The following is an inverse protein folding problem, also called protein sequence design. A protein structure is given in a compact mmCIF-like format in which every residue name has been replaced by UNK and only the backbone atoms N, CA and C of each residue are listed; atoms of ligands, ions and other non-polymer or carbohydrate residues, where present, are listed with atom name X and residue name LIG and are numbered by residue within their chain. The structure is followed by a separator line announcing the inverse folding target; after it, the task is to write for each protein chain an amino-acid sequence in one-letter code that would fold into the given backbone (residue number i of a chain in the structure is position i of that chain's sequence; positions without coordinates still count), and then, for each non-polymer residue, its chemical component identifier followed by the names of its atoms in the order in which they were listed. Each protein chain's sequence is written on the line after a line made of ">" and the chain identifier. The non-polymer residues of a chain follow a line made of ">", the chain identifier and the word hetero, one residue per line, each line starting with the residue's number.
data_IF_900478513191
#
_entry.id   IF_900478513191
#
_cell.length_a   1.000
_cell.length_b   1.000
_cell.length_c   1.000
_cell.angle_alpha   90.00
_cell.angle_beta   90.00
_cell.angle_gamma   90.00
#
_symmetry.space_group_name_H-M   'P 1'
#
loop_
_entity.id
_entity.type
_entity.pdbx_description
1 polymer ?
#
# COMPACT_ATOMS: atom_id res chain seq x y z
N UNK A 1 65.49 6.62 32.51
CA UNK A 1 64.41 6.32 31.06
C UNK A 1 64.91 4.92 31.39
N UNK A 2 64.65 4.09 32.29
CA UNK A 2 65.28 2.31 31.94
C UNK A 2 64.21 1.34 32.23
N UNK A 3 63.24 2.04 32.64
CA UNK A 3 61.67 1.36 33.27
C UNK A 3 60.44 1.01 31.70
N UNK A 4 60.53 2.31 30.95
CA UNK A 4 59.17 2.18 30.17
C UNK A 4 59.62 1.36 28.44
N UNK A 5 61.11 0.98 28.86
CA UNK A 5 61.68 0.09 27.61
C UNK A 5 61.73 -1.15 27.33
N UNK A 6 61.23 -1.53 28.98
CA UNK A 6 61.08 -3.12 29.30
C UNK A 6 60.14 -3.65 28.91
N UNK A 7 58.45 -2.44 29.15
CA UNK A 7 57.21 -2.59 28.39
C UNK A 7 56.89 -2.85 27.56
N UNK A 8 57.54 -1.66 26.34
CA UNK A 8 57.30 -1.94 25.44
C UNK A 8 57.81 -3.23 24.46
N UNK A 9 59.18 -4.30 24.98
CA UNK A 9 59.43 -5.13 24.65
C UNK A 9 58.76 -6.22 24.52
N UNK A 10 58.15 -6.45 25.74
CA UNK A 10 57.45 -7.26 26.38
C UNK A 10 55.89 -7.54 25.58
N UNK A 11 55.45 -6.28 24.95
CA UNK A 11 54.07 -6.04 24.10
C UNK A 11 54.74 -6.74 22.87
N UNK A 12 56.10 -5.80 22.44
CA UNK A 12 56.15 -6.64 20.79
C UNK A 12 56.44 -7.80 20.95
N UNK A 13 57.05 -8.53 22.33
CA UNK A 13 57.11 -10.26 21.99
C UNK A 13 56.13 -10.65 21.78
N UNK A 14 54.92 -10.21 22.88
CA UNK A 14 53.64 -11.02 23.16
C UNK A 14 52.89 -11.02 21.49
N UNK A 15 53.26 -10.05 20.99
CA UNK A 15 52.56 -9.76 19.77
C UNK A 15 52.88 -10.26 18.48
N UNK A 16 54.55 -10.64 18.66
CA UNK A 16 55.07 -11.50 17.62
C UNK A 16 54.45 -12.93 18.20
N UNK A 17 54.36 -13.22 18.93
CA UNK A 17 53.96 -14.53 19.33
C UNK A 17 52.42 -14.61 19.45
N UNK A 18 51.69 -14.02 19.67
CA UNK A 18 50.06 -14.39 19.25
C UNK A 18 49.95 -13.94 17.71
N UNK A 19 50.51 -13.47 17.15
CA UNK A 19 50.71 -14.13 15.10
C UNK A 19 51.82 -15.34 14.97
N UNK A 20 52.56 -16.06 15.46
CA UNK A 20 52.77 -16.83 15.73
C UNK A 20 52.05 -18.14 15.54
N UNK A 21 51.49 -17.60 16.74
CA UNK A 21 50.38 -18.69 17.13
C UNK A 21 49.08 -18.72 16.25
N UNK A 22 48.65 -17.62 15.94
CA UNK A 22 47.82 -17.67 14.70
C UNK A 22 47.96 -18.45 13.84
N UNK A 23 48.95 -18.21 13.36
CA UNK A 23 49.57 -19.47 11.75
C UNK A 23 50.41 -20.21 12.04
N UNK A 24 50.33 -20.67 13.45
CA UNK A 24 50.51 -21.87 13.78
C UNK A 24 49.14 -22.88 14.07
N UNK A 25 48.44 -22.15 14.83
CA UNK A 25 46.49 -22.70 14.82
C UNK A 25 46.13 -21.97 13.38
N UNK A 26 46.38 -22.00 12.24
CA UNK A 26 45.82 -21.36 10.81
C UNK A 26 45.90 -22.40 10.45
N UNK A 27 46.27 -23.91 10.50
CA UNK A 27 47.25 -24.29 9.35
C UNK A 27 46.81 -26.16 9.94
N UNK A 28 45.66 -26.32 10.51
CA UNK A 28 45.45 -27.50 11.01
C UNK A 28 43.65 -27.82 11.17
N UNK A 29 43.17 -27.73 9.91
CA UNK A 29 41.82 -28.46 9.87
C UNK A 29 41.14 -28.59 8.51
N UNK A 30 41.86 -29.34 7.73
CA UNK A 30 41.58 -30.03 6.14
C UNK A 30 41.65 -31.38 6.86
N UNK A 31 39.89 -31.48 7.25
CA UNK A 31 39.43 -33.07 7.27
C UNK A 31 38.95 -33.96 6.09
N UNK A 32 40.15 -34.68 5.71
CA UNK A 32 39.75 -35.39 4.21
C UNK A 32 39.12 -36.64 5.27
N UNK A 33 37.72 -36.82 5.51
CA UNK A 33 37.42 -38.22 5.64
C UNK A 33 37.23 -38.69 4.05
N UNK A 34 38.43 -39.80 3.97
CA UNK A 34 38.37 -40.78 3.03
C UNK A 34 37.41 -41.73 3.25
N UNK A 35 36.34 -42.22 2.04
CA UNK A 35 35.58 -43.33 2.04
C UNK A 35 35.64 -43.42 0.19
N UNK A 36 36.70 -44.71 -0.12
CA UNK A 36 36.67 -45.68 -0.97
C UNK A 36 36.98 -46.77 -0.63
N UNK A 37 35.80 -47.26 -1.37
CA UNK A 37 35.56 -49.05 -1.34
C UNK A 37 34.35 -49.80 -0.50
N UNK A 38 33.76 -49.83 -1.82
CA UNK A 38 33.41 -51.65 -1.62
C UNK A 38 32.08 -51.31 -2.87
N UNK A 39 31.70 -51.75 -4.03
CA UNK A 39 30.72 -52.72 -4.85
C UNK A 39 29.39 -52.13 -5.49
N UNK A 40 29.60 -51.63 -6.51
CA UNK A 40 28.69 -51.92 -7.41
C UNK A 40 27.73 -53.11 -7.20
N UNK A 41 26.83 -53.08 -7.06
CA UNK A 41 25.75 -53.94 -7.81
C UNK A 41 24.26 -53.71 -7.37
N UNK A 42 23.40 -53.49 -8.43
CA UNK A 42 22.23 -53.54 -8.44
C UNK A 42 20.95 -53.30 -7.64
N UNK A 43 20.27 -52.20 -7.90
CA UNK A 43 18.98 -51.84 -8.01
C UNK A 43 18.23 -51.53 -9.26
N UNK A 44 17.75 -52.26 -10.01
CA UNK A 44 17.22 -52.10 -11.20
C UNK A 44 15.98 -52.01 -11.20
N UNK A 45 15.03 -50.76 -10.85
CA UNK A 45 13.06 -50.57 -10.97
C UNK A 45 13.10 -49.54 -11.96
N UNK A 46 13.03 -49.67 -13.13
CA UNK A 46 12.06 -49.26 -13.97
C UNK A 46 11.25 -47.78 -13.64
N UNK A 47 11.88 -46.57 -13.93
CA UNK A 47 11.27 -45.89 -15.05
C UNK A 47 10.65 -45.55 -16.00
N UNK A 48 9.35 -45.56 -16.61
CA UNK A 48 8.89 -45.29 -18.01
C UNK A 48 9.71 -43.71 -18.19
N UNK A 49 10.71 -44.20 -19.70
CA UNK A 49 10.97 -42.37 -19.97
C UNK A 49 9.88 -42.09 -20.98
N UNK A 50 9.21 -41.07 -20.75
CA UNK A 50 8.80 -40.48 -21.03
C UNK A 50 8.82 -38.56 -20.57
N UNK A 51 8.94 -37.26 -20.82
CA UNK A 51 8.75 -36.32 -20.56
C UNK A 51 9.54 -35.82 -19.42
N UNK A 52 10.97 -35.09 -19.46
CA UNK A 52 11.24 -34.12 -19.12
C UNK A 52 12.73 -33.47 -19.58
N UNK A 53 12.76 -33.23 -21.08
CA UNK A 53 13.69 -32.37 -21.64
C UNK A 53 13.24 -30.88 -21.36
N UNK A 54 13.31 -30.41 -20.40
CA UNK A 54 13.47 -28.55 -20.21
C UNK A 54 15.24 -28.45 -19.59
N UNK A 55 15.52 -27.51 -20.90
CA UNK A 55 16.79 -27.24 -20.03
C UNK A 55 17.48 -26.89 -18.95
N UNK A 56 18.17 -27.65 -18.88
CA UNK A 56 18.99 -27.26 -17.55
C UNK A 56 20.29 -26.20 -17.44
N UNK A 57 19.09 -24.81 -17.53
CA UNK A 57 19.74 -23.38 -17.24
C UNK A 57 20.58 -23.66 -15.97
N UNK A 58 21.69 -24.28 -15.83
CA UNK A 58 22.95 -23.68 -14.50
C UNK A 58 22.66 -22.19 -13.94
N UNK A 59 22.02 -22.37 -12.96
CA UNK A 59 21.96 -21.63 -12.03
C UNK A 59 23.23 -20.73 -11.75
N UNK A 60 23.79 -19.73 -11.22
CA UNK A 60 24.77 -19.33 -11.08
C UNK A 60 25.49 -19.76 -9.65
N UNK A 61 26.36 -20.19 -8.69
CA UNK A 61 27.08 -20.34 -7.99
C UNK A 61 26.25 -19.70 -6.88
N UNK A 62 25.94 -20.50 -5.70
CA UNK A 62 24.99 -19.80 -4.45
C UNK A 62 23.63 -19.20 -4.73
N UNK A 63 23.03 -19.74 -5.95
CA UNK A 63 21.66 -19.22 -6.56
C UNK A 63 20.45 -20.15 -5.90
N UNK A 64 19.59 -20.28 -5.85
CA UNK A 64 19.08 -21.21 -5.45
C UNK A 64 17.25 -21.04 -6.23
N UNK A 65 16.79 -21.65 -7.04
CA UNK A 65 15.47 -21.62 -8.00
C UNK A 65 14.18 -21.59 -6.35
N UNK A 66 13.17 -20.66 -6.87
CA UNK A 66 12.17 -20.57 -5.70
C UNK A 66 11.44 -21.81 -5.38
N UNK A 67 11.13 -22.66 -6.13
CA UNK A 67 11.15 -24.03 -5.69
C UNK A 67 11.97 -24.84 -4.97
N UNK A 68 13.19 -24.47 -4.65
CA UNK A 68 14.05 -25.21 -4.04
C UNK A 68 14.33 -24.48 -2.79
N UNK A 69 13.61 -23.35 -2.89
CA UNK A 69 14.00 -22.74 -1.18
C UNK A 69 13.29 -23.23 -0.04
N UNK A 70 14.33 -23.55 0.82
CA UNK A 70 13.72 -24.21 2.48
C UNK A 70 12.74 -23.05 2.82
N UNK A 71 11.64 -22.81 2.72
CA UNK A 71 10.84 -22.10 3.73
C UNK A 71 10.89 -22.29 4.77
N UNK A 72 10.90 -23.82 5.66
CA UNK A 72 10.67 -24.62 6.52
C UNK A 72 11.81 -23.64 7.59
N UNK A 73 12.72 -23.94 6.96
CA UNK A 73 14.41 -23.33 8.08
C UNK A 73 14.11 -22.05 7.61
N UNK A 74 13.67 -21.24 7.24
CA UNK A 74 13.83 -19.60 7.06
C UNK A 74 12.97 -19.20 8.07
N UNK A 75 11.64 -19.54 7.97
CA UNK A 75 10.42 -19.03 8.37
C UNK A 75 10.95 -19.48 10.16
N UNK A 76 10.84 -21.25 10.01
CA UNK A 76 11.39 -21.54 11.69
C UNK A 76 12.18 -20.74 12.51
N UNK A 77 13.08 -19.79 12.26
CA UNK A 77 14.12 -18.61 13.06
C UNK A 77 13.01 -17.93 13.53
N UNK A 78 11.62 -17.21 12.93
CA UNK A 78 11.42 -15.92 13.58
C UNK A 78 9.83 -16.60 14.15
N UNK A 79 9.54 -17.72 14.09
CA UNK A 79 8.27 -18.36 14.51
C UNK A 79 7.87 -17.70 15.89
N UNK A 80 6.55 -17.36 16.45
CA UNK A 80 5.93 -17.29 17.48
C UNK A 80 6.05 -18.38 18.80
N UNK A 81 6.47 -18.04 19.68
CA UNK A 81 6.65 -19.01 20.88
C UNK A 81 5.44 -19.76 21.54
N UNK A 82 5.15 -20.13 22.19
CA UNK A 82 4.02 -20.58 22.68
C UNK A 82 3.95 -19.51 23.84
N UNK A 83 2.73 -18.93 24.05
CA UNK A 83 2.28 -17.79 25.42
C UNK A 83 2.51 -16.38 24.32
N UNK A 84 3.61 -16.32 23.56
CA UNK A 84 3.97 -14.99 22.53
C UNK A 84 2.35 -14.68 22.00
N UNK A 85 2.13 -13.23 21.99
CA UNK A 85 1.23 -12.47 20.79
C UNK A 85 1.19 -12.82 19.46
N UNK A 86 0.65 -13.21 18.89
CA UNK A 86 0.93 -13.67 17.24
C UNK A 86 0.89 -12.63 16.87
N UNK A 87 -0.32 -11.38 17.07
CA UNK A 87 -0.23 -10.02 16.14
C UNK A 87 0.92 -8.52 16.42
N UNK A 88 1.78 -9.18 17.52
CA UNK A 88 2.85 -8.19 17.84
C UNK A 88 3.39 -7.27 17.16
N UNK A 89 4.14 -8.54 16.84
CA UNK A 89 5.56 -7.96 15.22
C UNK A 89 4.58 -7.11 14.46
N UNK A 90 3.55 -7.90 13.51
CA UNK A 90 3.31 -7.48 12.12
C UNK A 90 2.05 -6.64 12.29
N UNK A 91 1.16 -7.05 13.31
CA UNK A 91 -0.26 -6.47 13.12
C UNK A 91 -1.54 -7.44 12.71
N UNK A 92 -0.54 -8.27 12.63
CA UNK A 92 -1.49 -9.31 11.62
C UNK A 92 -0.95 -10.80 12.36
N UNK A 93 -2.09 -11.70 12.33
CA UNK A 93 -1.68 -13.65 12.92
C UNK A 93 -0.67 -13.98 12.10
N UNK A 94 0.56 -14.06 13.07
CA UNK A 94 1.72 -14.13 12.48
C UNK A 94 1.26 -16.21 12.62
N UNK A 95 1.16 -16.27 13.40
CA UNK A 95 0.66 -18.40 13.54
C UNK A 95 -0.39 -19.06 12.26
N UNK A 96 -1.10 -18.13 11.98
CA UNK A 96 -1.73 -18.12 10.77
C UNK A 96 -0.85 -18.31 8.98
N UNK A 97 -0.25 -16.80 9.45
CA UNK A 97 0.53 -16.84 8.06
C UNK A 97 1.67 -17.53 8.07
N UNK A 98 2.51 -18.25 9.34
CA UNK A 98 3.54 -19.16 9.14
C UNK A 98 2.85 -20.81 8.70
N UNK A 99 1.72 -20.60 9.02
CA UNK A 99 1.31 -22.06 8.40
C UNK A 99 0.81 -22.00 7.05
N UNK A 100 0.89 -21.09 6.03
CA UNK A 100 0.95 -21.67 4.58
C UNK A 100 1.80 -21.41 4.10
N UNK A 101 1.48 -22.15 2.85
CA UNK A 101 2.82 -22.59 1.54
C UNK A 101 2.94 -21.33 0.87
N UNK A 102 4.67 -20.60 1.05
CA UNK A 102 4.83 -20.03 0.17
C UNK A 102 4.02 -19.79 -1.75
N UNK A 103 3.70 -20.79 -1.96
CA UNK A 103 3.19 -21.26 -3.22
C UNK A 103 1.81 -21.31 -3.26
N UNK A 104 1.14 -21.72 -2.09
CA UNK A 104 -0.55 -21.39 -1.79
C UNK A 104 -1.32 -21.15 -2.79
N UNK A 105 -2.28 -22.21 -3.05
CA UNK A 105 -3.05 -21.70 -4.08
C UNK A 105 -4.18 -21.04 -3.38
N UNK A 106 -4.82 -19.90 -4.34
CA UNK A 106 -5.63 -18.69 -4.03
C UNK A 106 -6.87 -18.90 -4.67
N UNK A 107 -7.88 -18.82 -4.74
CA UNK A 107 -9.21 -18.58 -5.51
C UNK A 107 -9.27 -17.53 -6.39
N UNK A 108 -9.45 -18.04 -8.07
CA UNK A 108 -9.74 -17.03 -8.92
C UNK A 108 -10.88 -15.68 -8.63
N UNK A 109 -10.56 -14.50 -8.52
CA UNK A 109 -11.41 -13.77 -7.90
C UNK A 109 -11.79 -13.09 -9.29
N UNK A 110 -11.16 -13.03 -10.27
CA UNK A 110 -11.50 -12.60 -12.12
C UNK A 110 -12.95 -12.61 -12.38
N UNK A 111 -13.28 -11.97 -13.01
CA UNK A 111 -14.86 -12.26 -13.50
C UNK A 111 -14.61 -12.96 -15.51
N UNK A 112 -15.69 -13.79 -15.03
CA UNK A 112 -15.57 -14.97 -16.29
C UNK A 112 -15.20 -14.13 -17.72
N UNK A 113 -15.50 -13.45 -17.94
CA UNK A 113 -15.39 -12.58 -19.21
C UNK A 113 -14.10 -12.77 -19.14
N UNK A 114 -13.07 -12.52 -18.46
CA UNK A 114 -11.57 -12.25 -18.45
C UNK A 114 -11.13 -13.96 -18.37
N UNK A 115 -11.68 -14.52 -17.59
CA UNK A 115 -10.96 -15.78 -17.58
C UNK A 115 -11.12 -16.63 -19.05
N UNK A 116 -12.19 -16.21 -19.18
CA UNK A 116 -12.74 -17.06 -20.80
C UNK A 116 -11.48 -16.20 -21.74
N UNK A 117 -11.36 -15.51 -21.47
CA UNK A 117 -9.98 -14.54 -22.97
C UNK A 117 -8.82 -14.55 -22.64
N UNK A 118 -8.48 -14.93 -21.35
CA UNK A 118 -7.00 -15.61 -20.93
C UNK A 118 -6.83 -16.91 -21.27
N UNK A 119 -7.59 -17.67 -21.60
CA UNK A 119 -7.34 -18.93 -22.39
C UNK A 119 -6.53 -19.01 -23.57
N UNK A 120 -7.07 -18.06 -24.35
CA UNK A 120 -6.68 -17.43 -25.63
C UNK A 120 -5.09 -16.62 -25.50
N UNK A 121 -4.66 -15.89 -24.33
CA UNK A 121 -3.43 -15.11 -24.52
C UNK A 121 -2.43 -15.30 -23.60
N UNK A 122 -1.35 -16.03 -23.92
CA UNK A 122 -0.18 -16.44 -23.05
C UNK A 122 1.13 -15.30 -23.61
N UNK A 123 1.35 -14.52 -22.62
CA UNK A 123 2.44 -13.55 -22.78
C UNK A 123 2.69 -13.06 -21.60
N UNK A 124 3.69 -12.73 -21.12
CA UNK A 124 3.92 -12.11 -19.56
C UNK A 124 6.05 -11.48 -19.80
N UNK A 125 5.87 -10.25 -18.76
CA UNK A 125 7.08 -10.06 -18.82
C UNK A 125 7.26 -8.76 -17.71
N UNK A 126 7.82 -9.06 -16.73
CA UNK A 126 8.80 -8.14 -16.00
C UNK A 126 8.74 -6.45 -15.41
N UNK A 127 8.84 -5.85 -14.10
CA UNK A 127 9.66 -6.29 -13.08
C UNK A 127 8.53 -5.86 -11.98
N UNK A 128 9.46 -6.09 -10.41
CA UNK A 128 8.90 -5.96 -9.66
C UNK A 128 9.54 -4.80 -8.38
N UNK A 129 9.06 -3.98 -7.62
CA UNK A 129 9.57 -3.24 -6.66
C UNK A 129 8.56 -4.42 -5.81
N UNK A 130 8.97 -4.51 -4.47
CA UNK A 130 8.20 -5.21 -3.54
C UNK A 130 8.33 -4.34 -2.16
N UNK A 131 7.36 -3.77 -1.56
CA UNK A 131 7.36 -3.08 -0.09
C UNK A 131 6.30 -4.85 0.77
N UNK A 132 7.03 -5.22 1.09
CA UNK A 132 6.07 -6.89 1.74
C UNK A 132 4.70 -6.61 1.43
N UNK A 133 4.16 -8.06 1.57
CA UNK A 133 3.01 -8.84 1.45
C UNK A 133 2.12 -8.38 0.07
N UNK A 134 2.11 -9.10 -0.38
CA UNK A 134 1.41 -8.97 -1.66
C UNK A 134 1.42 -10.09 -2.57
N UNK A 135 0.26 -11.63 -3.15
CA UNK A 135 0.24 -12.35 -3.72
C UNK A 135 -0.48 -12.16 -5.18
N UNK A 136 0.64 -12.16 -6.03
CA UNK A 136 -0.03 -11.22 -7.64
C UNK A 136 -0.32 -11.74 -8.72
N UNK A 137 -0.74 -11.57 -9.44
CA UNK A 137 -1.47 -11.95 -10.87
C UNK A 137 -0.80 -10.77 -11.87
N UNK A 138 -0.05 -10.43 -12.59
CA UNK A 138 0.47 -9.08 -12.90
C UNK A 138 0.49 -9.12 -14.56
N UNK A 139 0.39 -9.80 -15.47
CA UNK A 139 0.63 -9.62 -16.45
C UNK A 139 -0.56 -8.37 -17.32
N UNK A 140 -1.71 -8.60 -16.89
CA UNK A 140 -2.76 -6.97 -17.03
C UNK A 140 -2.27 -5.74 -17.30
N UNK A 141 -1.56 -5.51 -15.84
CA UNK A 141 -1.49 -4.21 -15.82
C UNK A 141 -0.23 -3.38 -16.18
N UNK A 142 0.64 -4.05 -16.74
CA UNK A 142 1.85 -4.01 -17.50
C UNK A 142 1.79 -3.90 -19.03
N UNK A 143 0.26 -4.18 -19.33
CA UNK A 143 -0.02 -4.42 -20.58
C UNK A 143 -0.68 -3.21 -21.03
N UNK A 144 -1.37 -2.84 -20.07
CA UNK A 144 -2.64 -1.56 -20.37
C UNK A 144 -1.33 -0.24 -20.34
N UNK A 145 -0.66 -0.01 -19.31
CA UNK A 145 0.48 1.03 -19.13
C UNK A 145 1.29 1.59 -20.28
N UNK A 146 1.52 0.33 -21.08
CA UNK A 146 2.28 0.16 -22.42
C UNK A 146 2.23 1.13 -23.55
N UNK A 147 0.34 1.22 -23.26
CA UNK A 147 -0.34 1.51 -24.56
C UNK A 147 -0.46 3.15 -24.29
N UNK A 148 -0.14 3.29 -22.57
CA UNK A 148 -0.04 4.99 -23.01
C UNK A 148 0.66 5.40 -21.76
N UNK A 149 1.68 5.70 -21.58
CA UNK A 149 3.06 6.19 -20.66
C UNK A 149 2.30 6.78 -19.13
N UNK A 150 1.47 7.69 -20.09
CA UNK A 150 0.97 8.83 -18.85
C UNK A 150 -0.16 7.96 -17.93
N UNK A 151 -0.73 6.68 -17.81
CA UNK A 151 -1.10 6.29 -17.54
C UNK A 151 -0.41 5.15 -15.99
N UNK A 152 -1.11 5.67 -14.98
CA UNK A 152 -0.71 4.85 -13.69
C UNK A 152 -1.80 4.13 -13.20
N UNK A 153 -1.57 2.62 -13.14
CA UNK A 153 -2.93 1.73 -13.44
C UNK A 153 -2.35 1.10 -12.00
N UNK A 154 -3.69 0.15 -11.71
CA UNK A 154 -3.56 -0.30 -10.10
C UNK A 154 -4.64 -1.48 -10.02
N UNK A 155 -4.63 -2.87 -9.59
CA UNK A 155 -5.38 -3.42 -9.59
C UNK A 155 -6.34 -3.71 -8.77
N UNK A 156 -7.61 -4.29 -8.77
CA UNK A 156 -8.20 -4.07 -7.50
C UNK A 156 -7.53 -4.87 -6.91
N UNK A 157 -7.24 -4.63 -5.12
CA UNK A 157 -7.03 -4.45 -3.90
C UNK A 157 -8.22 -6.39 -3.27
N UNK A 158 -7.92 -7.39 -3.33
CA UNK A 158 -8.43 -8.25 -2.87
C UNK A 158 -7.76 -8.11 -1.48
N UNK A 159 -8.84 -8.71 -0.27
CA UNK A 159 -8.74 -8.89 1.67
C UNK A 159 -7.94 -9.79 1.63
N UNK A 160 -6.93 -10.08 1.76
CA UNK A 160 -6.16 -11.07 2.84
C UNK A 160 -6.62 -10.98 4.21
N UNK A 161 -7.80 -11.66 4.68
CA UNK A 161 -7.76 -11.35 5.93
C UNK A 161 -6.59 -11.88 7.43
N UNK A 162 -6.54 -10.50 8.40
CA UNK A 162 -5.47 -10.49 8.93
C UNK A 162 -5.35 -11.65 9.98
N UNK A 163 -6.46 -12.01 10.59
CA UNK A 163 -6.62 -13.40 11.53
C UNK A 163 -6.56 -14.91 11.03
N UNK A 164 -7.07 -14.82 10.14
CA UNK A 164 -7.31 -16.25 9.58
C UNK A 164 -6.46 -16.30 7.71
N UNK A 165 -5.64 -15.42 7.27
CA UNK A 165 -5.43 -15.29 5.81
C UNK A 165 -6.10 -15.72 4.68
N UNK A 166 -7.60 -15.78 4.91
CA UNK A 166 -8.36 -15.97 3.98
C UNK A 166 -8.29 -14.90 2.84
N UNK A 167 -8.15 -15.49 1.59
CA UNK A 167 -8.23 -14.58 0.38
C UNK A 167 -10.03 -14.86 -0.14
N UNK A 168 -10.25 -13.15 0.12
CA UNK A 168 -11.88 -12.83 -0.07
C UNK A 168 -11.45 -12.20 -1.19
N UNK A 169 -12.54 -12.29 -2.99
CA UNK A 169 -12.36 -10.93 -3.48
C UNK A 169 -13.09 -9.41 -3.12
N UNK A 170 -12.61 -8.49 -3.41
CA UNK A 170 -13.37 -6.92 -3.08
C UNK A 170 -13.74 -7.00 -4.65
N UNK A 171 -15.11 -5.98 -4.19
CA UNK A 171 -16.07 -5.73 -5.24
C UNK A 171 -15.59 -4.55 -6.43
N UNK A 172 -15.72 -4.63 -7.39
CA UNK A 172 -15.35 -4.30 -8.73
C UNK A 172 -15.79 -2.69 -8.78
N UNK A 173 -17.00 -2.71 -8.20
CA UNK A 173 -17.90 -1.39 -7.64
C UNK A 173 -17.44 -0.33 -7.15
N UNK A 174 -15.90 -0.74 -6.55
CA UNK A 174 -15.15 0.55 -5.63
C UNK A 174 -13.98 1.36 -6.33
N UNK A 175 -14.07 2.31 -6.24
CA UNK A 175 -12.90 3.56 -6.59
C UNK A 175 -12.27 4.00 -5.47
N UNK A 176 -11.00 4.70 -5.52
CA UNK A 176 -10.19 5.31 -4.51
C UNK A 176 -10.61 6.69 -4.38
N UNK A 177 -11.18 7.31 -3.36
CA UNK A 177 -11.37 8.14 -3.16
C UNK A 177 -10.76 9.21 -1.51
N UNK A 178 -11.25 10.18 -0.92
CA UNK A 178 -10.85 11.25 -0.32
C UNK A 178 -11.81 12.04 0.72
N UNK A 179 -12.30 12.50 1.81
CA UNK A 179 -12.88 13.19 2.50
C UNK A 179 -12.08 14.37 2.74
N UNK A 180 -12.75 15.68 3.25
CA UNK A 180 -11.58 16.98 2.79
C UNK A 180 -10.60 16.47 4.37
N UNK A 181 -10.75 15.50 5.30
CA UNK A 181 -9.80 15.36 6.29
C UNK A 181 -7.79 14.71 5.54
N UNK A 182 -8.48 14.61 4.25
CA UNK A 182 -7.41 13.88 3.15
C UNK A 182 -6.91 12.31 3.30
N UNK A 183 -7.76 11.47 4.37
CA UNK A 183 -7.76 10.43 4.81
C UNK A 183 -8.08 9.09 3.56
N UNK A 184 -8.04 8.50 3.24
CA UNK A 184 -8.18 7.57 1.60
C UNK A 184 -9.33 6.77 1.86
N UNK A 185 -10.27 6.79 1.39
CA UNK A 185 -11.52 5.89 1.45
C UNK A 185 -12.17 5.13 0.18
N UNK A 186 -12.67 4.08 -0.06
CA UNK A 186 -13.40 3.52 -0.91
C UNK A 186 -14.81 4.09 -1.47
N UNK A 187 -14.72 4.31 -2.45
CA UNK A 187 -16.42 4.83 -3.01
C UNK A 187 -17.24 3.99 -3.77
N UNK A 188 -18.60 3.95 -3.09
CA UNK A 188 -19.04 3.32 -4.25
C UNK A 188 -19.40 4.04 -5.52
N UNK A 189 -18.61 3.33 -6.56
CA UNK A 189 -19.16 3.77 -7.87
C UNK A 189 -20.56 4.39 -7.96
N UNK A 190 -21.36 6.01 -8.60
CA UNK A 190 -22.56 6.09 -8.79
C UNK A 190 -23.20 4.93 -9.46
N UNK A 191 -25.03 4.92 -9.16
CA UNK A 191 -25.34 4.36 -10.04
C UNK A 191 -25.45 4.60 -11.99
N UNK A 192 -24.86 6.10 -12.26
CA UNK A 192 -24.62 5.93 -13.76
C UNK A 192 -23.76 5.25 -13.82
N UNK A 193 -22.13 5.54 -13.01
CA UNK A 193 -21.16 4.48 -13.21
C UNK A 193 -21.33 3.05 -13.61
N UNK A 194 -22.19 2.26 -12.36
CA UNK A 194 -22.30 1.22 -12.84
C UNK A 194 -22.44 1.05 -13.82
N UNK A 195 -23.73 1.38 -14.49
CA UNK A 195 -24.78 1.25 -15.45
C UNK A 195 -23.64 1.45 -16.65
N UNK A 196 -22.88 2.50 -16.86
CA UNK A 196 -22.17 2.64 -17.76
C UNK A 196 -21.24 1.05 -18.77
N UNK A 197 -20.58 0.54 -17.17
CA UNK A 197 -20.02 -0.63 -16.98
C UNK A 197 -20.79 -1.96 -17.25
N UNK A 198 -21.99 -1.98 -17.99
CA UNK A 198 -22.64 -3.12 -17.37
C UNK A 198 -22.64 -3.75 -19.22
N UNK A 199 -22.26 -2.99 -19.91
CA UNK A 199 -21.59 -3.49 -21.40
C UNK A 199 -20.16 -3.91 -21.39
N UNK A 200 -19.22 -3.60 -20.68
CA UNK A 200 -17.93 -4.28 -20.20
C UNK A 200 -17.09 -3.90 -18.59
N UNK A 201 -18.03 -4.94 -17.97
CA UNK A 201 -17.81 -5.13 -16.43
C UNK A 201 -16.03 -5.28 -16.05
N UNK A 202 -15.19 -5.52 -17.35
CA UNK A 202 -13.70 -5.74 -16.90
C UNK A 202 -13.12 -4.32 -17.42
N UNK A 203 -13.38 -3.41 -18.29
CA UNK A 203 -13.18 -2.31 -18.57
C UNK A 203 -12.41 -1.43 -17.53
N UNK A 204 -11.59 -1.21 -17.97
CA UNK A 204 -10.25 0.12 -16.99
C UNK A 204 -11.37 1.12 -16.48
N UNK A 205 -11.35 1.55 -14.86
CA UNK A 205 -11.92 2.23 -13.87
C UNK A 205 -11.11 3.89 -13.79
N UNK A 206 -11.56 4.74 -14.37
CA UNK A 206 -10.48 6.01 -13.57
C UNK A 206 -10.83 6.08 -12.31
N UNK A 207 -10.31 6.34 -11.83
CA UNK A 207 -10.15 6.51 -10.26
C UNK A 207 -9.74 7.96 -9.65
N UNK A 208 -10.12 8.67 -8.99
CA UNK A 208 -9.23 9.97 -8.23
C UNK A 208 -8.53 10.04 -7.60
N UNK A 209 -8.29 8.74 -6.64
CA UNK A 209 -7.24 8.17 -5.83
C UNK A 209 -6.80 6.81 -6.06
N UNK A 210 -5.71 6.43 -5.97
CA UNK A 210 -4.83 5.33 -5.59
C UNK A 210 -4.72 5.09 -3.94
N UNK A 211 -4.52 3.49 -3.59
CA UNK A 211 -4.32 3.18 -2.31
C UNK A 211 -2.97 3.80 -2.17
N UNK A 212 -2.19 3.95 -3.10
CA UNK A 212 -0.85 4.02 -3.00
C UNK A 212 0.38 2.96 -2.93
N UNK A 213 -0.12 1.70 -2.31
CA UNK A 213 0.56 0.41 -2.41
C UNK A 213 1.06 -0.08 -3.39
N UNK A 214 -0.16 -0.23 -4.31
CA UNK A 214 0.31 -1.45 -5.33
C UNK A 214 -0.29 -0.26 -6.69
N UNK A 215 0.46 -0.59 -7.82
CA UNK A 215 0.78 0.09 -8.88
C UNK A 215 1.52 0.22 -10.16
N UNK A 216 1.38 0.70 -11.12
CA UNK A 216 2.54 -0.17 -12.16
C UNK A 216 2.39 1.59 -13.14
N UNK A 217 3.46 1.93 -13.16
CA UNK A 217 3.46 3.43 -13.85
C UNK A 217 5.04 3.19 -14.78
N UNK A 218 4.98 3.60 -15.60
CA UNK A 218 6.18 3.72 -16.63
C UNK A 218 7.82 4.59 -16.00
N UNK A 219 8.52 3.94 -16.26
CA UNK A 219 9.61 4.27 -15.18
C UNK A 219 9.90 5.97 -15.62
N UNK A 220 9.81 6.43 -16.96
CA UNK A 220 10.59 7.59 -17.24
C UNK A 220 9.33 8.24 -16.89
N UNK A 221 8.53 8.36 -17.18
CA UNK A 221 6.94 8.77 -16.66
C UNK A 221 7.03 9.33 -15.24
N UNK A 222 7.52 8.47 -14.32
CA UNK A 222 7.91 7.92 -13.00
C UNK A 222 8.86 9.30 -12.59
N UNK A 223 10.24 9.25 -13.64
CA UNK A 223 11.11 10.36 -12.98
C UNK A 223 10.61 11.45 -13.72
N UNK A 224 10.37 11.89 -15.21
CA UNK A 224 9.85 13.13 -15.56
C UNK A 224 8.66 13.73 -14.67
N UNK A 225 7.82 12.75 -13.80
CA UNK A 225 6.67 13.79 -12.82
C UNK A 225 7.37 13.77 -11.83
N UNK A 226 9.26 13.96 -11.08
CA UNK A 226 9.99 14.06 -10.90
C UNK A 226 9.92 13.11 -9.03
N UNK A 227 9.28 11.96 -9.20
CA UNK A 227 9.07 11.00 -8.37
C UNK A 227 8.59 11.00 -7.51
N UNK A 228 8.58 10.53 -6.37
CA UNK A 228 8.00 10.52 -4.81
C UNK A 228 8.61 12.08 -3.97
N UNK A 229 7.97 12.95 -3.43
CA UNK A 229 8.52 14.01 -2.40
C UNK A 229 9.45 13.44 -1.49
N UNK A 230 10.36 13.20 -1.62
CA UNK A 230 11.87 12.73 -0.87
C UNK A 230 11.56 13.55 0.40
N UNK A 231 11.18 14.47 0.76
CA UNK A 231 10.60 14.84 2.07
C UNK A 231 10.20 14.47 2.65
N UNK A 232 8.83 13.85 2.42
CA UNK A 232 8.21 12.93 3.05
C UNK A 232 8.21 11.95 4.07
N UNK A 233 7.75 11.87 5.43
CA UNK A 233 8.62 10.75 6.60
C UNK A 233 8.01 9.36 6.68
N UNK A 234 8.89 8.66 6.48
CA UNK A 234 7.78 6.93 6.78
C UNK A 234 6.45 6.77 6.17
N UNK A 235 5.39 7.27 6.21
CA UNK A 235 4.26 6.66 5.63
C UNK A 235 3.41 7.65 5.65
N UNK A 236 2.65 7.55 4.83
CA UNK A 236 0.98 8.69 4.55
C UNK A 236 1.74 9.59 3.69
N UNK A 237 0.07 10.28 3.12
CA UNK A 237 -0.08 11.47 1.87
C UNK A 237 1.03 11.32 0.89
N UNK A 238 1.77 10.42 0.85
CA UNK A 238 2.32 10.09 -0.94
C UNK A 238 1.44 9.56 -1.65
N UNK A 239 0.27 9.03 -1.04
CA UNK A 239 -0.71 8.22 -2.22
C UNK A 239 -1.45 9.36 -2.56
N UNK A 240 -2.07 10.59 -2.06
CA UNK A 240 -2.66 11.65 -2.39
C UNK A 240 -1.69 12.50 -3.34
N UNK A 241 -0.46 12.91 -2.74
CA UNK A 241 0.49 13.79 -3.31
C UNK A 241 0.58 12.97 -5.39
N UNK A 242 0.95 11.32 -5.57
CA UNK A 242 1.22 11.65 -6.33
C UNK A 242 -0.29 11.14 -7.63
N UNK A 243 -1.57 11.21 -6.89
CA UNK A 243 -2.55 10.61 -7.66
C UNK A 243 -2.97 12.19 -7.74
N UNK A 244 -2.57 13.31 -7.20
CA UNK A 244 -2.90 14.37 -7.21
C UNK A 244 -2.32 15.26 -8.59
N UNK A 245 -0.94 15.11 -8.63
CA UNK A 245 0.49 15.03 -9.29
C UNK A 245 -0.10 15.08 -10.88
N UNK A 246 -0.06 13.41 -10.94
CA UNK A 246 -0.38 12.88 -12.16
C UNK A 246 -1.59 12.72 -13.02
N UNK A 247 -2.83 13.34 -12.17
CA UNK A 247 -4.31 13.87 -12.53
C UNK A 247 -4.14 15.45 -13.25
N UNK A 248 -3.40 16.29 -12.49
CA UNK A 248 -2.95 17.73 -12.89
C UNK A 248 -2.16 18.12 -13.78
N UNK A 249 -1.14 17.07 -14.07
CA UNK A 249 -0.32 17.37 -14.55
C UNK A 249 -0.28 16.66 -16.20
N UNK A 250 -1.30 15.82 -16.37
CA UNK A 250 -1.70 15.46 -17.79
C UNK A 250 -1.63 13.65 -17.77
N UNK A 251 -1.96 12.98 -16.91
CA UNK A 251 -2.00 11.39 -16.71
C UNK A 251 -2.97 11.20 -16.21
N UNK A 252 -3.09 10.03 -15.86
CA UNK A 252 -4.35 9.07 -15.41
C UNK A 252 -4.14 8.40 -14.55
N UNK A 253 -5.10 8.12 -13.82
CA UNK A 253 -5.02 6.68 -12.42
C UNK A 253 -5.95 6.15 -12.93
N UNK A 254 -5.76 4.82 -13.22
CA UNK A 254 -6.98 3.55 -13.51
C UNK A 254 -6.94 2.91 -12.71
N UNK A 255 -7.96 1.50 -12.32
CA UNK A 255 -8.07 0.46 -11.72
C UNK A 255 -8.57 -0.26 -12.77
N UNK A 256 -7.89 -1.62 -12.70
CA UNK A 256 -7.59 -2.94 -13.84
C UNK A 256 -8.57 -4.04 -13.29
N UNK A 257 -9.60 -4.15 -13.81
CA UNK A 257 -10.60 -5.15 -13.01
C UNK A 257 -10.16 -6.69 -13.20
N UNK A 258 -9.56 -6.67 -14.13
CA UNK A 258 -8.68 -8.32 -14.52
C UNK A 258 -7.41 -8.05 -13.65
N UNK A 259 -7.00 -7.19 -13.11
CA UNK A 259 -5.84 -7.65 -12.27
C UNK A 259 -5.97 -7.63 -11.10
N UNK A 260 -5.53 -8.80 -10.25
CA UNK A 260 -6.24 -8.83 -8.70
C UNK A 260 -4.79 -9.34 -7.78
N UNK A 261 -4.88 -8.61 -6.62
CA UNK A 261 -3.60 -9.09 -5.77
C UNK A 261 -4.21 -8.79 -4.40
N UNK A 262 -3.87 -9.78 -3.74
CA UNK A 262 -4.02 -9.52 -2.45
C UNK A 262 -3.58 -8.83 -1.98
N UNK A 263 -4.37 -8.16 0.01
CA UNK A 263 -3.23 -7.17 0.21
C UNK A 263 -3.79 -7.82 2.05
N UNK A 264 -3.25 -7.90 2.88
CA UNK A 264 -3.21 -7.89 3.90
C UNK A 264 -3.60 -6.47 5.23
N UNK A 265 -4.96 -6.57 5.19
CA UNK A 265 -5.36 -5.18 5.78
C UNK A 265 -5.32 -5.03 7.38
N UNK A 266 -4.96 -4.20 7.78
CA UNK A 266 -4.39 -4.59 9.61
C UNK A 266 -5.10 -3.06 10.14
N UNK A 267 -5.11 -3.17 11.15
CA UNK A 267 -5.78 -1.48 11.93
C UNK A 267 -5.37 -0.97 12.03
N UNK A 268 -3.81 -1.48 12.53
CA UNK A 268 -2.50 -0.47 13.14
C UNK A 268 -1.40 -1.20 12.07
N UNK A 269 -0.62 0.58 12.33
CA UNK A 269 0.43 -0.02 11.67
C UNK A 269 1.87 -0.77 12.70
N UNK A 270 2.91 -1.62 12.01
CA UNK A 270 3.46 -2.32 13.16
C UNK A 270 4.62 -1.83 13.22
N UNK A 271 5.06 -0.06 12.91
CA UNK A 271 6.55 0.46 13.17
C UNK A 271 5.85 1.69 14.16
N UNK A 272 7.42 1.81 14.43
CA UNK A 272 7.37 3.29 15.29
C UNK A 272 7.34 4.55 14.31
N UNK A 273 7.04 5.71 14.62
CA UNK A 273 6.73 7.06 13.98
C UNK A 273 7.46 8.11 14.88
N UNK A 274 8.42 8.37 14.80
CA UNK A 274 9.27 10.09 15.18
C UNK A 274 8.31 10.92 15.34
N UNK A 275 8.10 11.25 16.60
CA UNK A 275 7.02 12.23 17.13
C UNK A 275 5.46 11.76 16.92
N UNK A 276 4.99 10.65 16.64
CA UNK A 276 3.71 10.13 16.75
C UNK A 276 3.50 9.99 14.95
N UNK A 277 2.60 8.98 15.15
CA UNK A 277 2.07 8.82 13.31
C UNK A 277 0.87 10.02 13.48
N UNK A 278 0.19 10.46 14.17
CA UNK A 278 -0.81 11.34 13.04
C UNK A 278 0.07 13.02 13.27
N UNK A 279 1.51 13.02 13.67
CA UNK A 279 2.37 14.36 13.62
C UNK A 279 2.78 14.05 11.79
N UNK A 280 3.19 12.85 11.74
CA UNK A 280 3.98 12.55 11.10
C UNK A 280 3.45 12.29 9.28
N UNK A 281 1.60 11.96 9.78
CA UNK A 281 0.79 11.62 8.66
C UNK A 281 0.67 13.38 8.28
N UNK A 282 0.10 14.56 9.18
CA UNK A 282 -0.02 15.39 9.38
C UNK A 282 1.07 16.46 8.51
N UNK A 283 2.32 16.15 8.50
CA UNK A 283 3.23 16.56 7.95
C UNK A 283 2.89 15.81 6.78
N UNK A 284 3.17 15.01 6.12
CA UNK A 284 3.34 14.36 4.39
C UNK A 284 1.94 14.87 4.26
N UNK A 285 0.78 14.91 4.89
CA UNK A 285 -0.50 15.56 3.96
C UNK A 285 -0.72 17.19 3.82
N UNK A 286 -0.18 17.72 4.49
CA UNK A 286 0.32 19.47 4.42
C UNK A 286 1.54 19.60 3.50
N UNK A 287 2.14 18.63 3.35
CA UNK A 287 3.39 18.76 1.67
C UNK A 287 2.23 18.65 0.54
N UNK A 288 1.94 17.60 0.83
CA UNK A 288 0.82 17.57 -0.74
C UNK A 288 -0.12 18.62 -0.80
N UNK A 289 -0.98 19.03 0.40
CA UNK A 289 -1.95 20.00 0.49
C UNK A 289 -1.91 21.77 -0.03
N UNK A 290 -0.47 21.90 0.58
CA UNK A 290 0.31 23.23 0.08
C UNK A 290 0.53 23.08 -1.42
N UNK A 291 1.30 22.10 -1.84
CA UNK A 291 1.50 22.07 -3.28
C UNK A 291 0.33 22.18 -4.01
N UNK A 292 -0.51 20.88 -4.00
CA UNK A 292 -1.16 20.68 -5.20
C UNK A 292 -2.72 20.96 -4.26
N UNK A 293 -3.36 21.47 -3.66
CA UNK A 293 -4.66 21.76 -3.43
C UNK A 293 -5.24 23.24 -3.46
N UNK A 294 -3.85 24.24 -4.13
CA UNK A 294 -4.33 25.49 -4.30
C UNK A 294 -5.23 26.50 -3.18
N UNK A 295 -6.19 27.11 -3.00
CA UNK A 295 -7.08 27.56 -1.76
C UNK A 295 -7.80 26.55 -1.15
N UNK A 296 -8.26 25.48 -1.75
CA UNK A 296 -9.31 24.23 -1.44
C UNK A 296 -8.20 23.95 0.26
N UNK A 297 -7.05 23.81 0.13
CA UNK A 297 -6.44 23.41 1.06
C UNK A 297 -6.90 24.11 2.44
N UNK A 298 -7.80 25.10 2.53
CA UNK A 298 -8.28 25.76 3.86
C UNK A 298 -9.41 24.77 4.08
N UNK A 299 -10.29 23.41 3.46
CA UNK A 299 -11.23 23.08 3.83
C UNK A 299 -10.54 21.81 4.23
N UNK A 300 -8.87 21.50 4.18
CA UNK A 300 -8.61 19.87 4.85
C UNK A 300 -7.74 20.78 6.10
N UNK A 301 -7.95 22.57 6.17
CA UNK A 301 -7.21 22.69 7.56
C UNK A 301 -8.72 23.04 8.69
N UNK A 302 -9.63 23.15 8.14
CA UNK A 302 -11.24 23.26 8.55
C UNK A 302 -11.10 21.63 9.47
N UNK A 303 -10.95 20.77 8.33
CA UNK A 303 -11.64 19.20 8.82
C UNK A 303 -10.22 19.04 9.96
N UNK A 304 -9.55 19.11 10.04
CA UNK A 304 -8.04 18.73 10.43
C UNK A 304 -7.18 20.03 10.99
N UNK A 305 -8.06 20.87 11.80
CA UNK A 305 -7.42 21.98 12.51
C UNK A 305 -5.94 22.09 13.19
N UNK A 306 -5.36 20.91 13.75
CA UNK A 306 -4.41 20.87 14.25
C UNK A 306 -3.64 20.28 13.55
N UNK A 307 -3.09 20.17 11.97
CA UNK A 307 -2.59 20.12 11.33
C UNK A 307 -1.83 21.72 10.69
N UNK A 308 -2.15 22.69 10.95
CA UNK A 308 -2.30 24.36 11.11
C UNK A 308 -0.59 24.28 11.53
N UNK A 309 -0.81 24.00 12.83
CA UNK A 309 0.46 23.94 13.53
C UNK A 309 1.76 23.31 13.46
N UNK A 310 1.59 22.12 11.99
CA UNK A 310 2.63 21.05 11.93
C UNK A 310 3.67 21.50 11.37
N UNK A 311 5.17 21.51 11.27
CA UNK A 311 5.71 21.90 10.91
C UNK A 311 6.58 21.11 9.56
N UNK A 312 5.56 21.84 8.27
CA UNK A 312 6.35 20.69 6.73
C UNK A 312 7.26 20.95 5.67
N UNK A 313 8.48 21.61 6.61
CA UNK A 313 9.41 22.09 5.58
C UNK A 313 9.24 22.64 4.89
N UNK A 314 10.61 22.77 3.87
CA UNK A 314 10.23 23.33 2.29
C UNK A 314 9.78 22.63 1.36
N UNK A 315 8.75 23.14 0.66
CA UNK A 315 8.38 22.62 -0.68
C UNK A 315 8.77 23.04 -1.55
N UNK A 316 9.28 24.18 -1.74
CA UNK A 316 9.98 24.95 -3.15
C UNK A 316 10.26 23.86 -4.56
N UNK A 317 10.86 23.11 -4.18
CA UNK A 317 11.93 22.53 -5.21
C UNK A 317 10.21 21.83 -6.04
N UNK A 318 9.10 21.57 -5.30
CA UNK A 318 7.66 20.62 -5.31
C UNK A 318 6.78 21.75 -6.79
N UNK A 319 6.55 23.12 -5.75
CA UNK A 319 6.00 23.90 -6.13
C UNK A 319 6.89 24.69 -7.68
N UNK A 320 7.97 24.33 -7.92
CA UNK A 320 8.57 25.06 -8.77
C UNK A 320 8.63 24.09 -10.02
N UNK A 321 8.39 22.55 -9.65
CA UNK A 321 8.37 21.34 -10.22
C UNK A 321 6.51 21.54 -10.50
N UNK A 322 5.49 21.91 -10.44
CA UNK A 322 3.90 21.85 -10.44
C UNK A 322 4.39 23.22 -11.71
N UNK A 323 4.92 24.58 -11.71
CA UNK A 323 4.93 25.16 -12.27
C UNK A 323 5.61 25.00 -13.71
N UNK A 324 6.68 23.78 -14.01
CA UNK A 324 7.02 23.85 -14.68
C UNK A 324 6.59 23.00 -15.68
N UNK A 325 5.97 22.16 -14.85
CA UNK A 325 4.72 20.90 -15.66
C UNK A 325 3.87 21.69 -16.40
N UNK A 326 3.71 22.64 -16.27
CA UNK A 326 2.21 23.56 -16.15
C UNK A 326 0.88 22.83 -15.58
N UNK A 327 0.93 21.75 -14.92
CA UNK A 327 -0.28 21.69 -14.42
C UNK A 327 -1.72 22.28 -13.66
N UNK A 328 -2.69 21.70 -14.30
CA UNK A 328 -3.64 21.98 -13.95
C UNK A 328 -4.27 22.65 -12.53
N UNK A 329 -4.87 23.53 -12.08
CA UNK A 329 -5.55 23.96 -10.90
C UNK A 329 -6.03 23.07 -10.36
N UNK A 330 -6.52 23.15 -8.78
CA UNK A 330 -6.96 21.81 -8.18
C UNK A 330 -8.32 21.87 -8.75
N UNK A 331 -8.98 23.06 -8.45
CA UNK A 331 -10.33 23.57 -9.12
C UNK A 331 -10.52 22.35 -10.28
N UNK A 332 -10.11 22.68 -11.21
CA UNK A 332 -9.91 21.53 -12.79
C UNK A 332 -10.33 20.21 -11.68
N UNK A 333 -9.19 19.50 -11.01
CA UNK A 333 -9.38 18.09 -10.38
C UNK A 333 -10.53 17.77 -9.73
N UNK A 334 -10.90 18.74 -8.79
CA UNK A 334 -12.77 18.42 -8.65
C UNK A 334 -13.69 18.58 -9.63
N UNK A 335 -13.39 19.41 -10.63
CA UNK A 335 -14.47 19.34 -11.68
C UNK A 335 -14.87 18.20 -12.83
N UNK A 336 -13.31 17.75 -12.72
CA UNK A 336 -13.26 16.76 -14.05
C UNK A 336 -12.84 15.10 -13.27
N UNK A 337 -12.21 15.32 -12.45
CA UNK A 337 -11.75 14.13 -11.73
C UNK A 337 -12.40 13.48 -11.03
N UNK A 338 -12.51 14.41 -9.58
CA UNK A 338 -13.56 13.97 -8.50
C UNK A 338 -14.46 14.89 -8.23
N UNK A 339 -16.29 15.01 -9.24
CA UNK A 339 -16.83 15.99 -9.20
C UNK A 339 -17.84 15.33 -8.05
N UNK A 340 -18.08 13.99 -7.54
CA UNK A 340 -18.51 13.72 -6.61
C UNK A 340 -18.16 13.98 -5.13
N UNK A 341 -16.84 14.91 -4.71
CA UNK A 341 -16.21 14.77 -3.76
C UNK A 341 -17.12 16.30 -3.55
N UNK A 342 -18.43 16.79 -2.74
CA UNK A 342 -18.83 17.53 -2.20
C UNK A 342 -18.21 18.75 -1.81
N UNK A 343 -17.64 19.65 -2.30
CA UNK A 343 -17.54 21.00 -1.80
C UNK A 343 -18.23 22.37 -0.97
N UNK A 344 -17.67 22.78 0.52
CA UNK A 344 -18.53 23.43 1.15
C UNK A 344 -18.82 24.83 0.40
N UNK A 345 -19.35 25.43 0.28
CA UNK A 345 -19.70 27.25 -0.04
C UNK A 345 -18.81 28.04 0.88
N UNK A 346 -18.72 28.65 0.57
CA UNK A 346 -17.79 29.83 1.03
C UNK A 346 -18.63 30.63 1.97
N UNK A 347 -19.95 30.33 1.91
CA UNK A 347 -20.50 30.81 3.54
C UNK A 347 -21.10 30.01 4.26
N UNK A 348 -20.38 28.26 4.27
CA UNK A 348 -20.61 27.45 4.83
C UNK A 348 -19.87 27.83 6.10
N UNK A 349 -21.17 27.90 7.82
CA UNK A 349 -19.77 27.94 8.93
C UNK A 349 -19.48 26.67 9.19
N UNK A 350 -20.35 25.85 8.83
CA UNK A 350 -19.66 24.37 9.53
C UNK A 350 -20.42 23.19 8.29
N UNK A 351 -19.37 22.26 7.85
CA UNK A 351 -20.18 21.43 7.06
C UNK A 351 -19.27 20.01 7.23
N UNK A 352 -20.47 18.67 6.56
CA UNK A 352 -19.93 17.61 6.95
C UNK A 352 -20.84 16.81 7.82
N UNK A 353 -20.45 16.02 9.13
CA UNK A 353 -21.72 15.20 10.25
C UNK A 353 -21.57 15.71 11.47
N UNK A 354 -22.71 15.94 11.92
CA UNK A 354 -22.89 16.48 12.76
C UNK A 354 -22.72 14.99 13.61
N UNK A 355 -21.44 14.90 14.64
CA UNK A 355 -21.80 13.51 15.30
C UNK A 355 -21.80 14.08 16.82
N UNK A 356 -22.27 12.71 17.52
CA UNK A 356 -22.59 12.54 18.54
C UNK A 356 -22.16 11.05 19.33
N UNK A 357 -20.62 11.16 19.52
CA UNK A 357 -20.07 9.44 20.26
C UNK A 357 -19.80 9.25 18.88
N UNK A 358 -20.16 7.68 18.66
CA UNK A 358 -19.62 7.13 17.29
C UNK A 358 -21.31 7.42 16.50
N UNK A 359 -22.39 7.90 16.59
CA UNK A 359 -23.68 8.27 16.01
C UNK A 359 -23.43 9.62 15.62
N UNK A 360 -23.67 9.91 14.02
CA UNK A 360 -24.28 10.96 13.23
C UNK A 360 -25.82 10.95 12.92
N UNK A 361 -25.97 12.60 13.21
CA UNK A 361 -27.53 13.03 12.40
C UNK A 361 -27.67 12.76 11.76
N UNK A 362 -29.01 11.93 11.06
CA UNK A 362 -28.79 10.91 10.30
C UNK A 362 -30.50 11.34 9.78
N UNK A 363 -31.40 11.79 8.24
CA UNK A 363 -32.42 12.17 8.12
C UNK A 363 -32.74 10.92 7.91
N UNK A 364 -32.41 9.57 8.14
CA UNK A 364 -33.48 8.22 7.56
C UNK A 364 -34.01 7.88 6.53
N UNK A 365 -33.50 8.67 5.57
CA UNK A 365 -34.22 8.84 4.48
C UNK A 365 -35.84 9.61 4.60
N UNK A 366 -36.10 10.27 5.34
CA UNK A 366 -37.08 10.75 5.38
C UNK A 366 -36.95 12.39 4.64
N UNK A 367 -37.99 12.84 4.26
CA UNK A 367 -38.19 14.00 3.54
C UNK A 367 -38.46 15.33 4.26
N UNK A 368 -38.99 16.65 3.91
CA UNK A 368 -39.45 17.88 4.53
C UNK A 368 -40.64 17.02 5.26
N UNK A 369 -40.57 17.72 6.66
CA UNK A 369 -41.84 17.50 8.22
C UNK A 369 -41.47 16.13 8.58
N UNK A 370 -40.60 15.17 7.98
CA UNK A 370 -39.87 14.15 8.77
C UNK A 370 -39.00 14.29 9.72
N UNK A 371 -38.83 13.29 10.74
CA UNK A 371 -38.12 13.23 11.65
C UNK A 371 -36.56 13.22 11.55
N UNK A 372 -36.11 13.68 12.31
CA UNK A 372 -34.25 13.49 12.28
C UNK A 372 -34.42 12.45 13.00
N UNK A 373 -33.08 11.86 12.87
CA UNK A 373 -32.19 10.86 13.89
C UNK A 373 -31.09 10.81 14.11
N UNK A 374 -30.51 10.20 14.99
CA UNK A 374 -28.91 9.78 15.05
C UNK A 374 -28.88 8.50 14.62
N UNK A 375 -27.89 7.75 13.56
CA UNK A 375 -27.47 6.54 13.36
C UNK A 375 -25.99 6.34 13.13
N UNK A 376 -25.41 5.18 13.08
CA UNK A 376 -24.47 5.15 13.33
C UNK A 376 -23.28 5.96 12.05
N UNK A 377 -22.44 6.51 12.77
CA UNK A 377 -21.53 7.54 11.43
C UNK A 377 -20.55 6.57 10.26
N UNK A 378 -21.08 6.62 9.02
CA UNK A 378 -20.94 5.71 7.93
C UNK A 378 -19.83 6.44 6.75
N UNK A 379 -19.80 7.47 7.15
CA UNK A 379 -18.87 8.25 6.36
C UNK A 379 -18.78 8.04 4.67
N UNK A 380 -19.99 8.15 4.44
CA UNK A 380 -20.55 7.92 2.56
C UNK A 380 -21.06 8.90 2.53
N UNK A 381 -21.50 9.75 3.02
CA UNK A 381 -22.26 11.56 3.13
C UNK A 381 -23.30 11.07 3.64
N UNK A 382 -24.27 11.37 2.25
CA UNK A 382 -26.07 10.76 2.00
C UNK A 382 -26.99 11.33 3.07
N UNK A 383 -27.36 10.56 3.92
CA UNK A 383 -28.52 10.96 4.90
C UNK A 383 -27.81 12.01 5.66
N UNK A 384 -26.38 11.50 6.30
CA UNK A 384 -25.60 11.81 7.30
C UNK A 384 -24.86 13.39 6.98
N UNK A 385 -24.91 13.95 5.89
CA UNK A 385 -24.50 15.47 5.43
C UNK A 385 -25.43 17.11 5.78
N UNK A 386 -24.58 17.32 6.66
CA UNK A 386 -25.40 18.28 7.51
C UNK A 386 -24.71 19.66 6.87
N UNK A 387 -25.33 20.99 6.82
CA UNK A 387 -24.60 22.32 6.38
C UNK A 387 -25.55 23.30 7.27
N UNK A 388 -24.78 23.96 7.69
CA UNK A 388 -25.21 25.31 8.75
C UNK A 388 -24.90 26.52 7.97
N UNK A 389 -26.25 26.96 7.69
CA UNK A 389 -26.60 28.38 7.11
C UNK A 389 -27.53 28.97 7.77
N UNK A 390 -26.64 29.84 8.55
CA UNK A 390 -27.59 30.79 9.51
C UNK A 390 -28.92 31.36 9.72
N UNK A 391 -29.61 31.07 9.11
CA UNK A 391 -31.04 31.72 8.37
C UNK A 391 -32.13 30.66 8.64
N UNK A 392 -32.16 29.42 8.75
CA UNK A 392 -32.89 28.51 9.27
C UNK A 392 -33.06 27.22 10.35
N UNK A 393 -31.60 27.75 11.01
CA UNK A 393 -31.41 26.15 11.99
C UNK A 393 -32.36 26.94 13.16
N UNK A 394 -32.43 28.31 13.19
CA UNK A 394 -32.81 29.34 14.23
C UNK A 394 -34.59 28.70 14.67
N UNK A 395 -35.10 28.17 13.77
CA UNK A 395 -36.10 28.15 14.32
C UNK A 395 -37.13 26.70 13.89
N UNK A 396 -36.51 25.72 14.07
CA UNK A 396 -36.64 24.76 13.59
C UNK A 396 -35.92 23.24 14.60
N UNK A 397 -35.37 23.34 14.74
CA UNK A 397 -33.93 22.48 15.60
C UNK A 397 -34.76 23.72 17.31
N UNK A 398 -36.48 22.94 17.66
CA UNK A 398 -36.15 23.17 19.18
C UNK A 398 -35.63 21.70 19.58
N UNK A 399 -34.09 22.72 20.29
CA UNK A 399 -33.51 21.52 21.40
C UNK A 399 -34.15 21.02 22.62
N UNK A 400 -34.99 19.80 22.12
CA UNK A 400 -35.45 19.21 23.61
C UNK A 400 -34.04 18.38 23.78
N UNK A 401 -33.63 19.53 25.38
CA UNK A 401 -32.27 18.75 25.88
C UNK A 401 -33.15 17.83 26.83
N UNK A 402 -33.16 16.46 26.20
CA UNK A 402 -33.29 15.41 27.17
C UNK A 402 -32.62 15.51 28.21
N UNK A 403 -33.24 15.85 29.48
CA UNK A 403 -32.59 15.46 30.87
C UNK A 403 -31.55 14.65 31.00
N UNK A 404 -30.53 14.70 31.89
CA UNK A 404 -29.94 13.38 31.72
C UNK A 404 -29.80 12.43 32.39
#
# INVERSE_FOLDING_TARGET
>A
MRRKSRILLCFAVLWVLGIAYYFYSGTTLSRKDDWSGINSNRIQSHSNADDKAHSLETLPPGKVRWQDFDQDLYVGATVVRPGQDPYARNKFNQVESDKLRMDRSVPDTRHDQYILRMYCSRDALRSHLFSYACTVSPASLQFCSRQDKTRVVSPIIDVINMDNFQYVGASADLKGGFDWNLVFKWDYMTLEQRRARQGNPIAPIKTPMIAGGLFVMDKNYFEELGKYDMMMDVWGGENLEISFRVWQCGGSLEIIPCSRVGHVFRKQHPYTFPGGSGTVFARNTRRAAEVWMDDFKNFYYAAVPSARNVPYGNIQSRLEMKKRLGCKPFKWYLENVYPELRVPDHQDIAFGALQQGQNCLDTLGHFADGVVGVYECHNAGGNQVTLDKVKHLSNTITVHCLPD
#
